data_IF_611593395341
#
_entry.id   IF_611593395341
#
_cell.length_a   1.000
_cell.length_b   1.000
_cell.length_c   1.000
_cell.angle_alpha   90.00
_cell.angle_beta   90.00
_cell.angle_gamma   90.00
#
_symmetry.space_group_name_H-M   'P 1'
#
loop_
_entity.id
_entity.type
_entity.pdbx_description
1 polymer ?
#
# COMPACT_ATOMS: atom_id res chain seq x y z
N UNK A 1 13.01 -2.30 15.43
CA UNK A 1 12.25 -3.51 14.69
C UNK A 1 11.52 -3.05 13.57
N UNK A 2 12.08 -3.04 12.05
CA UNK A 2 11.55 -3.46 10.46
C UNK A 2 10.21 -4.46 10.86
N UNK A 3 9.41 -4.22 10.47
CA UNK A 3 8.09 -5.19 10.25
C UNK A 3 8.30 -5.46 8.89
N UNK A 4 8.66 -6.53 8.30
CA UNK A 4 8.59 -7.12 6.69
C UNK A 4 6.83 -7.46 6.86
N UNK A 5 5.96 -6.75 6.22
CA UNK A 5 4.32 -7.38 6.22
C UNK A 5 4.24 -6.94 4.96
N UNK A 6 3.26 -7.47 4.08
CA UNK A 6 2.68 -7.64 2.56
C UNK A 6 1.33 -7.50 2.84
N UNK A 7 0.61 -6.71 1.82
CA UNK A 7 -0.67 -6.73 1.78
C UNK A 7 -1.25 -7.49 0.69
N UNK A 8 -2.02 -8.71 0.51
CA UNK A 8 -2.56 -9.54 -0.18
C UNK A 8 -1.13 -10.71 -0.50
N UNK A 9 -1.46 -11.53 -2.10
CA UNK A 9 -0.61 -12.23 -2.52
C UNK A 9 -0.36 -11.80 -3.78
N UNK A 10 -1.06 -10.38 -4.44
CA UNK A 10 -0.41 -10.07 -5.62
C UNK A 10 0.65 -8.92 -5.53
N UNK A 11 1.15 -8.84 -6.68
CA UNK A 11 1.85 -7.53 -6.65
C UNK A 11 1.29 -5.83 -6.74
N UNK A 12 1.68 -4.77 -6.35
CA UNK A 12 1.15 -3.99 -6.44
C UNK A 12 0.04 -3.55 -8.13
N UNK A 13 1.10 -4.03 -9.11
CA UNK A 13 0.12 -3.55 -10.64
C UNK A 13 -0.85 -4.56 -10.36
N UNK A 14 -0.91 -5.82 -10.13
CA UNK A 14 -2.10 -6.49 -10.21
C UNK A 14 -3.06 -6.08 -9.11
N UNK A 15 -2.89 -5.69 -7.94
CA UNK A 15 -3.87 -4.76 -6.95
C UNK A 15 -4.42 -3.64 -7.66
N UNK A 16 -4.10 -2.85 -8.51
CA UNK A 16 -4.41 -2.06 -8.53
C UNK A 16 -5.28 -1.93 -9.30
N UNK A 17 -6.75 -1.49 -8.98
CA UNK A 17 -7.98 -1.54 -9.61
C UNK A 17 -8.57 -2.93 -9.67
N UNK A 18 -8.43 -3.50 -8.53
CA UNK A 18 -8.90 -4.95 -7.75
C UNK A 18 -9.73 -4.13 -6.50
N UNK A 19 -10.99 -4.69 -6.54
CA UNK A 19 -11.73 -4.38 -4.88
C UNK A 19 -11.33 -4.78 -4.24
N UNK A 20 -10.31 -5.61 -3.44
CA UNK A 20 -9.49 -5.91 -2.41
C UNK A 20 -8.47 -5.00 -2.55
N UNK A 21 -7.98 -3.88 -3.17
CA UNK A 21 -6.86 -2.70 -3.35
C UNK A 21 -6.71 -2.16 -1.48
N UNK A 22 -5.83 -2.05 -0.76
CA UNK A 22 -5.69 -2.22 0.23
C UNK A 22 -5.36 -0.36 0.58
N UNK A 23 -4.55 0.04 -0.52
CA UNK A 23 -3.98 1.75 -0.35
C UNK A 23 -5.52 2.36 -0.30
N UNK A 24 -5.32 3.28 0.08
CA UNK A 24 -6.43 4.45 0.34
C UNK A 24 -5.71 5.68 -0.10
N UNK A 25 -6.78 6.72 -0.20
CA UNK A 25 -6.54 7.86 -0.41
C UNK A 25 -5.02 8.64 -0.14
N UNK A 26 -4.57 9.59 -0.96
CA UNK A 26 -2.91 9.90 -0.97
C UNK A 26 -2.42 9.06 -0.80
N UNK A 27 -2.38 7.47 -1.03
CA UNK A 27 -1.28 6.75 -0.89
C UNK A 27 -1.20 5.50 -2.02
N UNK A 28 -0.02 5.25 -2.58
CA UNK A 28 -0.10 4.24 -3.32
C UNK A 28 0.94 3.12 -3.14
N UNK A 29 0.83 2.08 -3.95
CA UNK A 29 1.47 0.84 -3.43
C UNK A 29 2.70 0.76 -4.17
N UNK A 30 3.99 -0.09 -3.45
CA UNK A 30 4.95 -0.48 -3.82
C UNK A 30 5.47 -1.84 -3.34
N UNK A 31 6.23 -2.20 -4.15
CA UNK A 31 6.89 -3.86 -4.45
C UNK A 31 8.12 -3.87 -3.69
N UNK A 32 8.37 -3.43 -2.86
CA UNK A 32 10.19 -2.59 -2.41
C UNK A 32 10.65 -4.09 -1.98
N UNK A 33 11.88 -5.33 -2.42
CA UNK A 33 12.16 -6.03 -1.62
C UNK A 33 11.18 -7.26 -0.89
N UNK A 34 9.67 -7.49 -1.51
CA UNK A 34 8.60 -8.66 -1.18
C UNK A 34 8.60 -9.30 -2.62
N UNK A 35 8.57 -10.62 -2.50
CA UNK A 35 8.57 -11.50 -3.57
C UNK A 35 6.63 -11.96 -4.05
N UNK A 36 5.55 -11.30 -2.65
CA UNK A 36 4.93 -11.42 -3.14
C UNK A 36 3.79 -10.64 -2.47
N UNK A 37 2.92 -9.74 -2.67
CA UNK A 37 2.10 -9.19 -1.71
C UNK A 37 2.97 -7.32 -2.00
N UNK A 38 2.13 -6.61 -1.61
CA UNK A 38 2.58 -4.93 -1.93
C UNK A 38 2.49 -4.33 -0.33
N UNK A 39 3.17 -3.32 -0.04
CA UNK A 39 3.06 -2.21 0.73
C UNK A 39 2.02 -0.86 0.20
N UNK A 40 1.33 -0.14 1.18
CA UNK A 40 1.06 1.01 1.22
C UNK A 40 1.85 1.99 1.45
N UNK A 41 2.58 3.34 1.09
CA UNK A 41 3.08 4.26 1.17
C UNK A 41 2.31 5.87 0.91
N UNK A 42 2.46 6.71 1.98
CA UNK A 42 1.46 7.71 0.99
C UNK A 42 2.33 8.27 0.75
N UNK A 43 1.64 9.36 -0.58
CA UNK A 43 2.36 9.89 -1.46
C UNK A 43 3.09 11.34 -0.77
N UNK A 44 4.23 11.42 -1.77
CA UNK A 44 5.25 12.41 -1.45
C UNK A 44 4.41 13.86 -0.77
N UNK A 45 4.26 14.36 0.21
CA UNK A 45 3.64 15.37 0.77
C UNK A 45 2.38 15.23 1.79
N UNK A 46 2.03 13.75 1.75
CA UNK A 46 0.72 13.50 2.60
C UNK A 46 1.51 12.57 4.06
N UNK A 47 0.94 12.29 5.51
CA UNK A 47 1.46 11.68 6.31
C UNK A 47 0.12 11.27 6.51
N UNK A 48 0.66 10.10 7.39
CA UNK A 48 -0.61 9.36 7.90
C UNK A 48 -0.86 8.21 7.71
N UNK A 49 -1.71 7.24 7.94
CA UNK A 49 -1.72 5.39 7.40
C UNK A 49 -2.18 5.60 6.21
N UNK A 50 -1.77 5.39 5.19
CA UNK A 50 -2.08 4.66 4.02
C UNK A 50 -3.25 3.54 3.85
N UNK A 51 -3.06 2.84 4.74
CA UNK A 51 -4.51 1.89 4.71
C UNK A 51 -5.52 2.27 5.56
N UNK A 52 -5.98 3.50 6.30
CA UNK A 52 -6.71 4.03 7.05
C UNK A 52 -7.74 4.39 6.02
N UNK A 53 -9.22 4.41 6.52
CA UNK A 53 -10.61 4.77 5.38
C UNK A 53 -10.36 6.26 5.08
N UNK A 54 -9.73 7.47 5.76
CA UNK A 54 -9.21 8.50 4.99
C UNK A 54 -8.27 8.67 4.29
N UNK A 55 -7.53 7.64 4.53
CA UNK A 55 -6.04 7.35 3.53
C UNK A 55 -4.64 8.35 4.42
N UNK A 56 -4.08 8.89 3.59
CA UNK A 56 -3.34 9.72 3.66
C UNK A 56 -3.78 10.85 3.82
N UNK A 57 -3.06 12.59 4.90
CA UNK A 57 -3.64 13.52 5.06
C UNK A 57 -2.35 14.66 4.56
#
# INVERSE_FOLDING_TARGET
MIIDWSVGSKNCKASKGEDDYACRKNSDCFDEEIDFGYQCKCNKGYDGNPYHPDGCK
#
